data_IF_467650739755
#
_entry.id   IF_467650739755
#
_cell.length_a   1.000
_cell.length_b   1.000
_cell.length_c   1.000
_cell.angle_alpha   90.00
_cell.angle_beta   90.00
_cell.angle_gamma   90.00
#
_symmetry.space_group_name_H-M   'P 1'
#
loop_
_entity.id
_entity.type
_entity.pdbx_description
1 polymer ?
#
# COMPACT_ATOMS: atom_id res chain seq x y z
N UNK A 1 -13.64 12.10 3.53
CA UNK A 1 -13.71 10.79 2.71
C UNK A 1 -13.98 9.75 2.70
N UNK A 2 -14.97 9.34 1.88
CA UNK A 2 -15.82 8.17 2.37
C UNK A 2 -15.40 6.96 1.42
N UNK A 3 -15.15 6.02 2.26
CA UNK A 3 -14.47 4.59 1.08
C UNK A 3 -16.15 3.65 1.60
N UNK A 4 -16.20 2.97 0.57
CA UNK A 4 -17.35 2.00 0.68
C UNK A 4 -16.42 0.20 -0.03
N UNK A 5 -16.98 -0.28 1.20
CA UNK A 5 -16.57 -2.24 0.77
C UNK A 5 -17.98 -2.77 0.66
N UNK A 6 -18.14 -3.15 -0.53
CA UNK A 6 -19.37 -4.53 -0.79
C UNK A 6 -18.86 -5.74 -1.00
N UNK A 7 -19.53 -6.24 -0.63
CA UNK A 7 -19.50 -8.14 -0.52
C UNK A 7 -19.75 -8.63 -2.00
N UNK A 8 -18.80 -9.11 -3.01
CA UNK A 8 -19.09 -9.30 -4.25
C UNK A 8 -19.81 -11.12 -3.92
N UNK A 9 -18.81 -12.09 -3.26
CA UNK A 9 -18.98 -13.19 -2.65
C UNK A 9 -18.32 -13.99 -2.14
N UNK A 10 -18.66 -14.55 -1.12
CA UNK A 10 -17.35 -15.37 0.00
C UNK A 10 -16.94 -13.88 0.79
N UNK A 11 -15.51 -14.31 0.56
CA UNK A 11 -14.41 -13.48 1.56
C UNK A 11 -13.93 -12.46 0.49
N UNK A 12 -14.46 -12.24 -0.97
CA UNK A 12 -14.18 -11.24 -1.78
C UNK A 12 -15.15 -9.82 -2.41
N UNK A 13 -14.53 -9.10 -1.65
CA UNK A 13 -15.15 -7.64 -1.61
C UNK A 13 -14.65 -6.77 -2.80
N UNK A 14 -15.20 -5.74 -2.98
CA UNK A 14 -15.10 -4.53 -4.10
C UNK A 14 -14.97 -3.37 -3.14
N UNK A 15 -13.82 -2.26 -3.18
CA UNK A 15 -13.93 -1.09 -2.39
C UNK A 15 -13.93 -0.14 -3.21
N UNK A 16 -14.35 1.08 -3.12
CA UNK A 16 -14.50 2.23 -3.99
C UNK A 16 -14.47 3.73 -2.95
N UNK A 17 -13.95 4.63 -3.95
CA UNK A 17 -14.17 5.99 -2.99
C UNK A 17 -14.05 7.21 -4.03
N UNK A 18 -13.85 7.87 -3.28
CA UNK A 18 -13.71 9.67 -4.21
C UNK A 18 -12.63 8.93 -5.87
N UNK A 19 -11.72 8.93 -5.85
CA UNK A 19 -11.22 8.20 -7.06
C UNK A 19 -11.93 7.50 -7.77
N UNK A 20 -12.95 7.11 -8.13
CA UNK A 20 -13.97 6.10 -8.95
C UNK A 20 -13.19 4.81 -9.26
N UNK A 21 -11.69 4.66 -8.70
CA UNK A 21 -10.96 3.20 -8.81
C UNK A 21 -11.44 2.47 -8.12
N UNK A 22 -11.69 1.35 -8.51
CA UNK A 22 -12.16 -0.09 -7.75
C UNK A 22 -11.05 -0.76 -7.14
N UNK A 23 -11.04 -1.13 -6.12
CA UNK A 23 -9.86 -2.09 -5.22
C UNK A 23 -10.61 -3.42 -5.23
N UNK A 24 -10.24 -4.80 -6.20
CA UNK A 24 -10.69 -5.85 -5.65
C UNK A 24 -9.75 -6.20 -4.44
N UNK A 25 -10.50 -6.89 -3.36
CA UNK A 25 -10.38 -7.37 -1.84
C UNK A 25 -10.64 -8.80 -1.63
N UNK A 26 -9.46 -9.64 -1.30
CA UNK A 26 -9.70 -10.91 -1.27
C UNK A 26 -9.00 -11.43 0.75
N UNK A 27 -9.57 -12.31 0.80
CA UNK A 27 -9.03 -13.00 2.24
C UNK A 27 -7.65 -13.47 1.89
N UNK A 28 -6.55 -14.20 2.72
CA UNK A 28 -6.00 -15.07 2.19
C UNK A 28 -6.43 -16.50 1.71
N UNK A 29 -5.84 -17.37 1.44
CA UNK A 29 -6.11 -18.57 1.29
C UNK A 29 -6.57 -19.68 2.28
N UNK A 30 -5.79 -19.22 3.33
CA UNK A 30 -5.86 -20.26 4.58
C UNK A 30 -7.18 -19.55 5.42
N UNK A 31 -7.36 -18.81 4.82
CA UNK A 31 -8.90 -18.14 5.48
C UNK A 31 -10.23 -18.53 5.10
N UNK A 32 -9.96 -19.16 3.44
CA UNK A 32 -11.16 -19.41 2.00
C UNK A 32 -10.87 -18.50 1.40
N UNK A 33 -9.82 -17.41 1.27
CA UNK A 33 -9.57 -16.57 -0.21
C UNK A 33 -9.46 -17.14 -1.23
N UNK A 34 -9.84 -17.07 -2.65
CA UNK A 34 -9.54 -17.80 -3.92
C UNK A 34 -8.53 -16.55 -5.11
N UNK A 35 -8.05 -16.18 -4.34
CA UNK A 35 -7.36 -15.10 -4.78
C UNK A 35 -8.03 -13.70 -5.70
N UNK A 36 -8.71 -13.46 -5.53
CA UNK A 36 -9.57 -12.41 -6.71
C UNK A 36 -9.44 -11.17 -6.30
N UNK A 37 -8.18 -10.55 -5.31
CA UNK A 37 -7.87 -9.62 -5.47
C UNK A 37 -7.09 -9.22 -3.90
N UNK A 38 -6.89 -8.20 -3.61
CA UNK A 38 -5.35 -8.21 -2.54
C UNK A 38 -5.80 -8.51 -1.09
N UNK A 39 -5.24 -8.85 -0.16
CA UNK A 39 -5.14 -8.82 0.87
C UNK A 39 -5.24 -7.76 2.06
N UNK A 40 -6.45 -7.41 2.88
CA UNK A 40 -6.42 -5.91 3.56
C UNK A 40 -4.87 -5.61 4.07
N UNK A 41 -4.23 -6.29 4.92
CA UNK A 41 -2.84 -5.98 5.49
C UNK A 41 -1.98 -5.42 4.03
N UNK A 42 -1.72 -6.06 3.14
CA UNK A 42 -1.38 -5.80 1.96
C UNK A 42 -1.62 -4.59 1.12
N UNK A 43 -2.86 -4.29 1.43
CA UNK A 43 -3.39 -2.65 0.74
C UNK A 43 -3.28 -1.63 1.91
N UNK A 44 -3.30 -2.07 2.71
CA UNK A 44 -2.88 -1.53 4.23
C UNK A 44 -1.46 -0.93 3.91
N UNK A 45 -0.70 -1.45 3.40
CA UNK A 45 1.27 -1.55 3.41
C UNK A 45 1.24 -0.49 2.18
N UNK A 46 0.41 -0.73 1.24
CA UNK A 46 0.64 -0.29 -0.41
C UNK A 46 0.04 1.21 0.04
N UNK A 47 -0.52 1.50 0.54
CA UNK A 47 -1.16 3.07 0.82
C UNK A 47 -0.42 4.02 2.01
N UNK A 48 0.37 3.02 3.16
CA UNK A 48 1.85 3.84 3.45
C UNK A 48 2.64 3.86 2.47
N UNK A 49 3.15 2.84 1.50
CA UNK A 49 4.31 3.22 1.03
C UNK A 49 3.87 4.22 -0.12
N UNK A 50 2.67 4.06 -0.80
CA UNK A 50 2.18 5.19 -1.88
C UNK A 50 2.56 6.25 -1.39
N UNK A 51 2.01 6.42 0.02
CA UNK A 51 2.40 7.98 0.41
C UNK A 51 3.65 8.24 0.77
N UNK A 52 4.13 7.86 1.38
CA UNK A 52 5.78 8.19 1.35
C UNK A 52 6.53 8.02 0.28
N UNK A 53 6.25 7.72 -0.84
CA UNK A 53 6.64 7.68 -2.27
C UNK A 53 6.36 9.25 -2.89
N UNK A 54 4.70 9.71 -2.83
CA UNK A 54 4.26 10.66 -3.55
C UNK A 54 4.81 11.96 -2.20
N UNK A 55 5.04 11.80 -1.11
CA UNK A 55 5.56 12.92 -0.46
C UNK A 55 6.96 13.63 -0.94
N UNK A 56 7.89 12.30 -0.48
CA UNK A 56 9.02 12.08 -1.17
C UNK A 56 9.63 13.25 -2.69
N UNK A 57 8.50 12.89 -3.71
CA UNK A 57 8.69 12.77 -5.35
C UNK A 57 8.20 14.60 -4.68
N UNK A 58 7.25 15.25 -4.41
CA UNK A 58 6.76 16.32 -4.26
C UNK A 58 7.80 17.33 -3.26
N UNK A 59 8.63 16.72 -2.69
CA UNK A 59 9.75 16.87 -1.71
C UNK A 59 11.04 17.32 -2.67
N UNK A 60 11.48 16.37 -2.96
CA UNK A 60 11.95 16.66 -4.27
C UNK A 60 12.38 17.23 -5.20
N UNK A 61 11.23 17.30 -5.94
CA UNK A 61 10.43 18.31 -7.23
C UNK A 61 10.49 19.46 -6.83
N UNK A 62 10.08 19.91 -5.48
CA UNK A 62 10.21 21.35 -4.79
C UNK A 62 11.96 21.94 -5.04
N UNK A 63 12.52 21.29 -4.23
CA UNK A 63 13.89 21.46 -4.66
C UNK A 63 14.80 21.86 -6.26
N UNK A 64 13.96 21.67 -7.01
CA UNK A 64 14.14 21.49 -7.95
C UNK A 64 15.21 20.38 -8.81
N UNK A 65 14.88 18.92 -8.15
CA UNK A 65 15.66 18.11 -8.02
C UNK A 65 14.88 17.34 -9.42
N UNK A 66 15.48 16.30 -10.09
CA UNK A 66 14.45 15.21 -11.28
C UNK A 66 14.72 13.88 -10.72
N UNK A 67 13.76 12.80 -9.84
CA UNK A 67 13.67 11.67 -9.80
C UNK A 67 13.43 11.43 -10.94
N UNK A 68 14.05 10.20 -11.13
CA UNK A 68 14.44 8.86 -12.06
C UNK A 68 13.54 7.98 -11.35
N UNK A 69 13.90 7.99 -10.36
CA UNK A 69 12.85 5.91 -9.47
C UNK A 69 13.23 6.37 -8.19
N UNK A 70 11.82 6.18 -7.86
CA UNK A 70 11.50 5.91 -6.00
C UNK A 70 11.05 4.30 -6.02
N UNK A 71 11.34 3.71 -5.15
CA UNK A 71 11.24 2.56 -4.95
C UNK A 71 10.84 2.30 -3.52
N UNK A 72 9.96 1.63 -2.93
CA UNK A 72 9.83 1.59 -1.28
C UNK A 72 9.25 -0.07 -1.10
N UNK A 73 9.45 -0.93 -0.46
CA UNK A 73 9.44 -1.83 -0.02
C UNK A 73 9.10 -1.77 1.68
N UNK A 74 7.84 -2.30 1.94
CA UNK A 74 7.36 -2.36 3.12
C UNK A 74 7.56 -3.98 3.47
N UNK A 75 8.02 -4.00 5.23
CA UNK A 75 7.62 -5.24 5.38
C UNK A 75 7.23 -4.65 6.99
N UNK A 76 6.67 -5.84 7.46
CA UNK A 76 5.69 -5.75 9.08
C UNK A 76 6.24 -6.91 10.02
N UNK A 77 6.25 -7.33 10.80
CA UNK A 77 6.30 -7.61 12.22
C UNK A 77 4.75 -8.00 12.99
N UNK A 78 3.99 -8.93 13.06
CA UNK A 78 2.75 -9.13 13.79
C UNK A 78 2.82 -10.16 14.60
N UNK A 79 1.67 -10.11 15.72
CA UNK A 79 1.51 -11.41 16.61
C UNK A 79 1.33 -12.20 15.79
N UNK A 80 1.79 -13.49 15.84
CA UNK A 80 1.69 -14.99 15.28
C UNK A 80 0.44 -15.31 16.01
N UNK A 81 0.35 -15.02 17.75
CA UNK A 81 -0.55 -15.83 18.36
C UNK A 81 -1.79 -14.87 18.22
N UNK A 82 -3.25 -15.43 18.95
CA UNK A 82 -3.94 -15.22 19.14
C UNK A 82 -4.62 -14.25 18.01
N UNK A 83 -5.85 -13.59 18.06
CA UNK A 83 -6.75 -13.05 17.42
C UNK A 83 -7.84 -11.41 17.74
N UNK A 84 -7.70 -10.15 17.47
CA UNK A 84 -7.40 -10.33 15.83
C UNK A 84 -5.49 -10.42 15.62
N UNK A 85 -4.83 -10.33 14.70
CA UNK A 85 -3.24 -10.37 14.71
C UNK A 85 -3.65 -8.80 14.35
N UNK A 86 -2.14 -8.48 15.35
CA UNK A 86 -1.77 -6.93 15.21
C UNK A 86 -0.35 -6.65 14.82
N UNK A 87 -0.27 -5.79 13.76
CA UNK A 87 1.03 -5.22 13.48
C UNK A 87 1.76 -4.78 14.86
N UNK A 88 3.19 -5.27 15.15
CA UNK A 88 4.11 -4.89 16.07
C UNK A 88 5.08 -3.74 15.37
N UNK A 89 5.29 -3.57 14.22
CA UNK A 89 6.08 -2.74 14.03
C UNK A 89 6.14 -2.66 12.11
N UNK A 90 6.26 -1.85 11.34
CA UNK A 90 6.75 -1.87 10.02
C UNK A 90 8.06 -1.19 9.83
N UNK A 91 8.55 -1.61 8.53
CA UNK A 91 9.70 -1.09 8.23
C UNK A 91 9.60 -0.49 7.02
N UNK A 92 10.50 0.25 6.56
CA UNK A 92 10.21 1.53 5.01
C UNK A 92 11.45 1.40 4.64
N UNK A 93 11.84 0.85 3.57
CA UNK A 93 12.63 0.63 2.89
C UNK A 93 12.91 1.16 1.66
N UNK A 94 13.25 2.86 1.40
CA UNK A 94 13.38 3.13 0.75
C UNK A 94 14.43 3.63 -0.37
N UNK A 95 14.51 3.44 -1.91
CA UNK A 95 15.49 3.80 -2.88
C UNK A 95 15.23 4.94 -3.69
N UNK A 96 15.81 5.56 -3.92
CA UNK A 96 15.91 7.05 -4.47
C UNK A 96 16.94 7.03 -6.01
N UNK A 97 16.53 7.44 -7.05
CA UNK A 97 17.86 7.55 -7.90
C UNK A 97 17.42 8.85 -8.30
N UNK A 98 17.92 10.19 -8.31
CA UNK A 98 18.35 11.57 -8.27
C UNK A 98 19.09 11.67 -9.32
N UNK A 99 18.29 12.57 -10.34
CA UNK A 99 19.77 13.29 -11.22
C UNK A 99 20.20 14.45 -10.54
N UNK A 100 20.92 15.01 -10.93
CA UNK A 100 21.12 16.27 -10.38
C UNK A 100 22.05 16.96 -11.84
N UNK A 101 21.37 17.82 -12.11
CA UNK A 101 21.60 18.62 -13.70
C UNK A 101 22.67 19.00 -13.35
N UNK A 102 23.79 18.92 -13.73
CA UNK A 102 25.09 19.40 -13.70
C UNK A 102 24.91 20.96 -14.48
N UNK A 103 25.08 22.52 -14.12
CA UNK A 103 25.55 23.47 -15.00
C UNK A 103 26.65 23.39 -15.36
#
# INVERSE_FOLDING_TARGET
MKVKVVQKEDFHFVGTGESGREVPIDAAGYVGGKGRGIRPPELLFHSIAGCVGIHLYEALHKEGKHTEHIEIETDAERITEGYPKVFTKIYLYVKVVVFIIGK
#
